data_IF_789491612770
#
_entry.id   IF_789491612770
#
_cell.length_a   1.000
_cell.length_b   1.000
_cell.length_c   1.000
_cell.angle_alpha   90.00
_cell.angle_beta   90.00
_cell.angle_gamma   90.00
#
_symmetry.space_group_name_H-M   'P 1'
#
loop_
_entity.id
_entity.type
_entity.pdbx_description
1 polymer ?
#
# COMPACT_ATOMS: atom_id res chain seq x y z
N UNK A 1 -30.75 11.31 -5.53
CA UNK A 1 -30.16 10.95 -4.26
C UNK A 1 -29.23 11.90 -3.54
N UNK A 2 -29.49 12.87 -2.85
CA UNK A 2 -28.45 14.51 -3.05
C UNK A 2 -27.22 14.62 -2.14
N UNK A 3 -26.25 14.90 -3.16
CA UNK A 3 -24.69 15.16 -2.79
C UNK A 3 -24.60 15.56 -1.18
N UNK A 4 -25.53 16.34 -0.67
CA UNK A 4 -26.01 17.36 0.41
C UNK A 4 -25.75 16.19 2.01
N UNK A 5 -26.01 14.96 1.72
CA UNK A 5 -26.16 14.22 2.95
C UNK A 5 -24.53 13.87 3.67
N UNK A 6 -23.67 13.26 2.76
CA UNK A 6 -22.34 12.89 3.37
C UNK A 6 -21.70 14.27 3.27
N UNK A 7 -21.71 15.26 3.15
CA UNK A 7 -21.02 16.10 3.45
C UNK A 7 -21.00 16.89 4.86
N UNK A 8 -22.09 16.30 5.34
CA UNK A 8 -22.58 16.90 6.94
C UNK A 8 -21.68 15.88 7.93
N UNK A 9 -21.33 14.38 7.33
CA UNK A 9 -21.12 13.39 8.37
C UNK A 9 -19.19 13.71 8.46
N UNK A 10 -18.65 14.66 7.62
CA UNK A 10 -17.27 15.10 7.78
C UNK A 10 -17.11 16.40 8.15
N UNK A 11 -18.16 17.23 9.08
CA UNK A 11 -17.92 18.15 9.62
C UNK A 11 -16.64 18.20 10.86
N UNK A 12 -15.74 19.14 10.99
CA UNK A 12 -14.96 19.16 11.92
C UNK A 12 -15.42 18.66 13.36
N UNK A 13 -16.59 18.92 13.55
CA UNK A 13 -17.33 18.74 14.86
C UNK A 13 -17.39 17.44 14.71
N UNK A 14 -18.03 16.81 14.18
CA UNK A 14 -18.24 15.35 13.89
C UNK A 14 -17.45 14.51 13.59
N UNK A 15 -16.10 15.08 12.87
CA UNK A 15 -14.85 14.10 13.18
C UNK A 15 -14.02 14.07 14.71
N UNK A 16 -14.23 15.23 15.26
CA UNK A 16 -13.88 15.16 16.63
C UNK A 16 -15.04 14.89 17.68
N UNK A 17 -16.14 14.12 17.30
CA UNK A 17 -16.95 13.31 17.95
C UNK A 17 -16.71 12.23 17.16
N UNK A 18 -16.75 11.84 16.68
CA UNK A 18 -15.83 10.52 15.65
C UNK A 18 -14.61 9.88 16.21
N UNK A 19 -13.52 11.01 16.49
CA UNK A 19 -12.38 10.44 17.09
C UNK A 19 -12.22 10.41 18.77
N UNK A 20 -13.15 11.29 19.37
CA UNK A 20 -13.59 11.09 20.58
C UNK A 20 -14.16 9.91 21.34
N UNK A 21 -15.64 9.26 20.16
CA UNK A 21 -16.38 7.92 20.35
C UNK A 21 -15.20 7.10 20.18
N UNK A 22 -14.26 6.94 18.82
CA UNK A 22 -13.15 5.90 18.73
C UNK A 22 -11.85 5.84 19.97
N UNK A 23 -11.56 6.79 20.75
CA UNK A 23 -10.63 6.73 21.99
C UNK A 23 -11.06 5.88 23.11
N UNK A 24 -12.75 5.37 22.99
CA UNK A 24 -13.49 5.06 24.37
C UNK A 24 -13.85 3.43 23.38
N UNK A 25 -13.23 2.89 22.64
CA UNK A 25 -13.64 1.87 21.62
C UNK A 25 -11.77 1.10 21.97
N UNK A 26 -12.11 0.48 22.98
CA UNK A 26 -11.44 -0.35 23.33
C UNK A 26 -11.20 -1.68 22.75
N UNK A 27 -9.82 -1.94 21.66
CA UNK A 27 -9.92 -2.89 20.84
C UNK A 27 -9.78 -4.10 21.65
N UNK A 28 -10.61 -5.00 21.91
CA UNK A 28 -10.49 -6.01 22.79
C UNK A 28 -10.48 -7.28 21.52
N UNK A 29 -9.50 -8.12 22.00
CA UNK A 29 -9.25 -9.59 21.40
C UNK A 29 -9.94 -10.49 22.26
N UNK A 30 -10.98 -10.44 21.58
CA UNK A 30 -11.96 -11.57 22.10
C UNK A 30 -11.44 -13.18 21.67
N UNK A 31 -11.18 -13.91 23.04
CA UNK A 31 -11.07 -15.10 22.95
C UNK A 31 -11.79 -16.23 23.07
N UNK A 32 -12.05 -17.44 22.74
CA UNK A 32 -12.84 -18.32 22.67
C UNK A 32 -12.49 -19.63 23.03
N UNK A 33 -13.24 -20.62 22.94
CA UNK A 33 -12.65 -22.32 22.53
C UNK A 33 -13.81 -23.00 21.97
N UNK A 34 -13.25 -23.99 20.56
CA UNK A 34 -14.52 -24.67 20.56
C UNK A 34 -13.62 -26.36 20.65
N UNK A 35 -14.42 -26.95 21.38
CA UNK A 35 -13.74 -28.17 21.78
C UNK A 35 -12.07 -27.85 22.65
N UNK A 36 -10.81 -28.29 22.13
CA UNK A 36 -9.42 -28.28 22.68
C UNK A 36 -9.27 -26.92 21.89
N UNK A 37 -9.18 -26.45 20.47
CA UNK A 37 -9.22 -25.31 19.71
C UNK A 37 -9.51 -23.90 20.73
N UNK A 38 -8.07 -23.17 21.18
CA UNK A 38 -8.04 -21.95 21.42
C UNK A 38 -8.54 -21.02 20.53
N UNK A 39 -9.25 -19.96 20.17
CA UNK A 39 -9.53 -18.80 19.20
C UNK A 39 -9.35 -17.84 20.15
N UNK A 40 -8.23 -16.89 19.18
CA UNK A 40 -8.36 -15.26 19.29
C UNK A 40 -9.12 -14.67 18.44
N UNK A 41 -9.67 -13.54 18.56
CA UNK A 41 -9.61 -12.08 16.68
C UNK A 41 -9.92 -11.16 17.86
N UNK A 42 -9.16 -10.64 16.85
CA UNK A 42 -8.81 -9.04 17.40
C UNK A 42 -9.59 -8.06 15.98
N UNK A 43 -9.53 -6.88 16.07
CA UNK A 43 -10.21 -6.23 15.36
C UNK A 43 -10.00 -5.07 15.60
N UNK A 44 -9.43 -4.11 14.56
CA UNK A 44 -9.17 -2.58 14.48
C UNK A 44 -10.46 -1.70 13.61
N UNK A 45 -11.28 -0.85 13.93
CA UNK A 45 -11.71 0.07 12.96
C UNK A 45 -11.28 1.21 13.03
N UNK A 46 -11.12 1.71 12.40
CA UNK A 46 -10.10 3.19 11.89
C UNK A 46 -11.48 4.47 11.30
N UNK A 47 -11.28 5.61 11.30
CA UNK A 47 -11.37 6.73 10.24
C UNK A 47 -10.82 7.18 10.17
N UNK A 48 -10.79 8.25 9.44
CA UNK A 48 -9.70 9.18 9.06
C UNK A 48 -10.11 9.68 7.61
N UNK A 49 -9.31 10.90 8.24
CA UNK A 49 -8.83 12.17 6.77
C UNK A 49 -7.91 12.89 7.04
N UNK A 50 -7.36 13.43 5.23
CA UNK A 50 -6.43 13.90 5.02
C UNK A 50 -6.54 15.38 4.64
N UNK A 51 -6.14 16.50 3.92
CA UNK A 51 -6.16 17.92 4.01
C UNK A 51 -5.16 18.19 3.14
N UNK A 52 -5.34 18.73 2.38
CA UNK A 52 -4.23 19.62 1.53
C UNK A 52 -3.84 21.09 1.86
N UNK A 53 -2.84 21.10 2.61
CA UNK A 53 -2.12 22.44 3.68
C UNK A 53 -1.69 23.40 2.77
N UNK A 54 -1.85 23.17 1.40
CA UNK A 54 -0.87 24.06 0.65
C UNK A 54 -1.13 23.61 -0.68
N UNK A 55 -1.25 24.85 -1.79
CA UNK A 55 -1.58 24.59 -3.14
C UNK A 55 -0.21 24.11 -3.94
N UNK A 56 -0.35 23.90 -5.15
CA UNK A 56 0.68 23.40 -5.25
C UNK A 56 2.32 24.18 -6.03
N UNK A 57 2.77 24.18 -5.55
CA UNK A 57 4.27 24.84 -5.94
C UNK A 57 3.98 25.00 -7.76
N UNK A 58 4.07 25.81 -8.28
CA UNK A 58 4.42 25.85 -10.20
C UNK A 58 5.49 25.31 -10.75
N UNK A 59 6.53 24.91 -9.70
CA UNK A 59 7.65 24.15 -10.49
C UNK A 59 7.34 22.67 -10.58
N UNK A 60 6.54 22.29 -9.77
CA UNK A 60 5.74 20.44 -10.17
C UNK A 60 4.54 20.75 -10.61
N UNK A 61 4.18 21.56 -11.13
CA UNK A 61 3.05 21.78 -12.48
C UNK A 61 3.97 21.82 -13.78
N UNK A 62 3.43 21.19 -14.78
CA UNK A 62 4.00 21.27 -16.00
C UNK A 62 3.20 22.44 -16.55
N UNK A 63 4.21 23.07 -17.77
CA UNK A 63 3.78 24.41 -18.09
C UNK A 63 2.29 24.05 -19.21
N UNK A 64 1.86 23.25 -19.64
CA UNK A 64 0.60 23.00 -20.33
C UNK A 64 -0.44 23.10 -19.28
N UNK A 65 -0.09 22.96 -18.23
CA UNK A 65 -1.36 22.56 -16.90
C UNK A 65 -1.01 24.36 -15.97
N UNK A 66 0.05 25.08 -16.70
CA UNK A 66 -0.08 26.71 -16.38
C UNK A 66 0.65 26.73 -14.75
N UNK A 67 1.75 25.65 -14.85
CA UNK A 67 3.23 25.67 -13.87
C UNK A 67 4.24 26.10 -15.02
N UNK A 68 5.03 25.57 -14.32
CA UNK A 68 7.01 25.87 -14.94
C UNK A 68 7.49 24.87 -15.09
N UNK A 69 7.19 23.47 -14.47
CA UNK A 69 7.69 22.73 -14.28
C UNK A 69 7.60 21.96 -15.65
N UNK A 70 8.69 20.86 -15.93
CA UNK A 70 9.10 20.47 -17.46
C UNK A 70 8.26 18.85 -17.63
N UNK A 71 7.84 18.86 -16.75
CA UNK A 71 6.71 17.36 -16.74
C UNK A 71 5.46 17.50 -16.09
N UNK A 72 4.55 16.68 -16.60
CA UNK A 72 3.15 17.02 -16.17
C UNK A 72 2.72 15.63 -15.42
N UNK A 73 3.66 14.79 -15.68
CA UNK A 73 3.62 13.12 -15.30
C UNK A 73 3.03 13.16 -13.52
N UNK A 74 3.45 14.20 -13.05
CA UNK A 74 3.48 13.55 -11.27
C UNK A 74 2.34 14.97 -10.88
N UNK A 75 1.60 15.80 -11.40
CA UNK A 75 0.98 16.74 -11.47
C UNK A 75 -0.18 16.68 -11.08
N UNK A 76 -1.26 15.82 -11.80
CA UNK A 76 -2.74 15.29 -11.92
C UNK A 76 -3.18 15.65 -10.44
N UNK A 77 -2.07 14.87 -9.23
CA UNK A 77 -2.59 14.33 -7.69
C UNK A 77 -2.70 16.40 -7.39
N UNK A 78 -1.96 16.79 -7.77
CA UNK A 78 -1.58 18.49 -7.39
C UNK A 78 -2.63 19.21 -7.55
N UNK A 79 -2.90 19.12 -9.00
CA UNK A 79 -4.14 19.94 -9.11
C UNK A 79 -5.64 19.37 -9.26
N UNK A 80 -5.43 17.64 -8.82
CA UNK A 80 -6.96 17.47 -8.09
C UNK A 80 -7.22 18.03 -6.68
N UNK A 81 -6.21 18.31 -6.09
CA UNK A 81 -6.65 18.76 -4.83
C UNK A 81 -5.86 19.86 -4.11
N UNK A 82 -6.61 20.62 -4.07
CA UNK A 82 -6.22 22.02 -3.72
C UNK A 82 -6.36 22.43 -2.25
N UNK A 83 -5.63 23.94 -1.69
CA UNK A 83 -5.42 24.26 -0.11
C UNK A 83 -6.91 23.60 0.34
N UNK A 84 -6.53 23.24 0.96
CA UNK A 84 -7.99 23.04 2.61
C UNK A 84 -8.61 21.90 2.09
N UNK A 85 -8.60 20.93 0.54
CA UNK A 85 -9.19 20.04 0.18
C UNK A 85 -9.30 18.80 1.15
N UNK A 86 -9.94 18.46 1.00
CA UNK A 86 -9.30 16.86 1.54
C UNK A 86 -9.21 15.97 0.52
N UNK A 87 -8.18 15.36 0.48
CA UNK A 87 -7.41 14.27 -0.16
C UNK A 87 -7.86 12.77 -0.31
N UNK A 88 -8.43 12.72 0.98
CA UNK A 88 -8.43 11.25 1.73
C UNK A 88 -9.60 11.49 2.98
N UNK A 89 -10.71 10.59 2.65
CA UNK A 89 -12.03 10.09 3.62
C UNK A 89 -12.08 8.71 3.82
N UNK A 90 -11.21 7.91 4.59
CA UNK A 90 -11.12 6.72 4.77
C UNK A 90 -12.19 6.34 5.92
N UNK A 91 -12.60 4.90 5.63
CA UNK A 91 -12.95 4.15 7.12
C UNK A 91 -12.31 2.88 6.44
N UNK A 92 -11.76 2.08 7.59
CA UNK A 92 -10.92 0.82 7.20
C UNK A 92 -11.39 0.35 8.24
N UNK A 93 -10.77 -1.08 8.46
CA UNK A 93 -11.23 -2.07 9.35
C UNK A 93 -9.25 -3.23 8.89
N UNK A 94 -9.38 -3.52 9.90
CA UNK A 94 -8.16 -5.00 10.23
C UNK A 94 -8.33 -6.13 10.65
N UNK A 95 -8.69 -7.21 10.78
CA UNK A 95 -9.01 -8.29 11.62
C UNK A 95 -8.37 -9.60 11.61
N UNK A 96 -7.24 -9.70 12.49
CA UNK A 96 -6.45 -10.72 13.04
C UNK A 96 -7.74 -11.97 14.09
N UNK A 97 -7.42 -13.03 13.31
CA UNK A 97 -7.87 -14.55 13.88
C UNK A 97 -6.74 -15.55 14.25
N UNK A 98 -6.63 -16.09 14.99
CA UNK A 98 -5.70 -17.11 15.63
C UNK A 98 -6.89 -18.37 16.16
N UNK A 99 -6.52 -19.39 15.55
CA UNK A 99 -6.52 -20.88 16.11
C UNK A 99 -5.48 -21.65 16.09
N UNK A 100 -5.60 -21.99 17.62
CA UNK A 100 -4.78 -22.58 17.66
C UNK A 100 -4.99 -24.40 18.51
N UNK A 101 -4.56 -25.45 18.10
CA UNK A 101 -4.18 -26.28 18.98
C UNK A 101 -3.35 -27.29 19.22
N UNK A 102 -2.94 -27.04 21.25
CA UNK A 102 -1.76 -27.72 21.15
C UNK A 102 -0.74 -27.04 20.65
N UNK A 103 0.38 -27.31 20.07
CA UNK A 103 1.45 -26.49 19.67
C UNK A 103 1.80 -26.33 18.28
N UNK A 104 0.09 -26.13 17.47
CA UNK A 104 -0.05 -26.04 16.23
C UNK A 104 -1.18 -25.09 16.21
N UNK A 105 -0.58 -23.88 15.62
CA UNK A 105 -1.68 -23.19 14.88
C UNK A 105 -2.00 -22.51 13.15
N UNK A 106 -3.18 -22.03 13.45
CA UNK A 106 -3.46 -20.98 12.08
C UNK A 106 -3.87 -19.44 12.33
N UNK A 107 -3.05 -18.41 11.73
CA UNK A 107 -2.98 -16.92 12.01
C UNK A 107 -3.84 -16.74 10.24
N UNK A 108 -4.69 -16.05 10.79
CA UNK A 108 -5.55 -15.55 9.45
C UNK A 108 -5.48 -13.92 9.38
N UNK A 109 -5.08 -12.56 8.98
CA UNK A 109 -5.45 -11.65 8.95
C UNK A 109 -5.97 -10.65 7.72
N UNK A 110 -7.18 -9.99 7.96
CA UNK A 110 -7.29 -9.54 6.60
C UNK A 110 -7.93 -7.72 6.74
N UNK A 111 -7.46 -7.43 5.92
CA UNK A 111 -8.01 -5.68 5.76
C UNK A 111 -9.34 -5.37 4.69
N UNK A 112 -9.80 -4.33 5.19
CA UNK A 112 -10.65 -4.11 3.52
C UNK A 112 -10.52 -2.01 4.43
N UNK A 113 -11.24 -1.74 3.31
CA UNK A 113 -11.29 -0.02 3.32
C UNK A 113 -12.34 0.51 2.03
N UNK A 114 -12.61 1.66 2.55
CA UNK A 114 -13.76 2.65 2.01
C UNK A 114 -13.06 4.14 1.65
N UNK A 115 -12.79 4.53 0.82
CA UNK A 115 -11.61 6.05 0.43
C UNK A 115 -13.22 6.61 -0.08
N UNK A 116 -14.21 7.47 0.83
CA UNK A 116 -15.10 8.55 0.11
C UNK A 116 -14.95 9.05 -1.07
N UNK A 117 -13.56 10.18 -0.38
CA UNK A 117 -13.12 11.21 -1.24
C UNK A 117 -12.38 10.59 -2.58
N UNK A 118 -11.87 9.29 -2.63
CA UNK A 118 -11.43 8.57 -3.99
C UNK A 118 -12.49 8.50 -4.56
N UNK A 119 -13.44 7.29 -4.07
CA UNK A 119 -14.54 6.95 -4.76
C UNK A 119 -15.60 7.35 -5.30
N UNK A 120 -16.33 8.66 -4.46
CA UNK A 120 -17.61 9.08 -4.88
C UNK A 120 -17.74 10.45 -4.89
N UNK A 121 -16.59 10.90 -4.93
CA UNK A 121 -16.34 12.65 -5.19
C UNK A 121 -15.83 12.58 -6.86
N UNK A 122 -15.92 13.32 -7.62
CA UNK A 122 -15.31 13.62 -8.91
C UNK A 122 -14.48 14.64 -8.48
N UNK A 123 -13.32 14.55 -9.64
CA UNK A 123 -12.32 15.27 -9.90
C UNK A 123 -12.49 16.44 -10.84
N UNK A 124 -12.10 17.82 -10.41
CA UNK A 124 -11.72 18.80 -11.61
C UNK A 124 -11.13 18.63 -13.10
N UNK A 125 -9.80 18.20 -12.27
CA UNK A 125 -8.63 17.81 -13.29
C UNK A 125 -8.53 16.58 -14.19
N UNK A 126 -8.87 15.15 -12.96
CA UNK A 126 -8.63 13.78 -13.74
C UNK A 126 -9.40 12.89 -12.71
N UNK A 127 -10.10 12.25 -13.42
CA UNK A 127 -10.84 11.17 -13.01
C UNK A 127 -10.38 10.50 -12.08
N UNK A 128 -10.27 9.60 -10.76
CA UNK A 128 -9.64 8.61 -10.53
C UNK A 128 -10.66 7.36 -10.91
N UNK A 129 -9.47 6.19 -11.25
CA UNK A 129 -10.57 4.92 -11.75
C UNK A 129 -9.64 4.18 -10.92
N UNK A 130 -10.28 2.91 -10.19
CA UNK A 130 -9.60 2.07 -10.02
C UNK A 130 -9.85 0.52 -11.38
N UNK A 131 -10.04 1.04 -12.35
CA UNK A 131 -10.17 -0.50 -13.33
C UNK A 131 -8.51 -0.49 -13.68
N UNK A 132 -8.06 -1.82 -13.66
CA UNK A 132 -7.22 -2.44 -14.24
C UNK A 132 -5.93 -1.85 -13.02
N UNK A 133 -6.01 -1.31 -11.73
CA UNK A 133 -5.25 -1.06 -10.42
C UNK A 133 -4.88 -2.15 -9.28
N UNK A 134 -4.03 -2.38 -9.35
CA UNK A 134 -3.58 -2.89 -7.74
C UNK A 134 -4.63 -3.13 -6.49
N UNK A 135 -4.77 -4.39 -5.63
CA UNK A 135 -5.91 -4.04 -5.43
C UNK A 135 -5.77 -2.95 -4.09
N UNK A 136 -4.53 -2.86 -3.50
CA UNK A 136 -3.89 -2.36 -2.42
C UNK A 136 -4.10 -0.22 -2.57
N UNK A 137 -3.81 -0.21 -4.31
CA UNK A 137 -3.81 0.83 -4.98
C UNK A 137 -5.62 1.51 -4.79
N UNK A 138 -6.41 1.11 -4.96
CA UNK A 138 -7.59 1.11 -5.25
C UNK A 138 -8.56 1.78 -4.65
N UNK A 139 -9.37 2.94 -4.95
CA UNK A 139 -10.40 3.77 -3.72
C UNK A 139 -11.33 2.94 -2.53
N UNK A 140 -11.18 1.64 -2.99
CA UNK A 140 -11.77 0.61 -1.98
C UNK A 140 -11.49 -0.98 -2.07
N UNK A 141 -11.45 -1.11 -1.38
CA UNK A 141 -10.95 -3.25 -1.36
C UNK A 141 -11.29 -4.00 0.07
N UNK A 142 -10.74 -5.13 -0.54
CA UNK A 142 -10.46 -6.29 0.81
C UNK A 142 -9.19 -7.32 0.18
N UNK A 143 -8.49 -7.69 1.27
CA UNK A 143 -7.39 -8.14 0.86
C UNK A 143 -7.48 -9.32 2.25
N UNK A 144 -6.82 -10.13 1.98
CA UNK A 144 -6.04 -11.47 2.79
C UNK A 144 -4.90 -10.66 2.98
N UNK A 145 -4.42 -10.74 4.07
CA UNK A 145 -3.21 -9.94 3.96
C UNK A 145 -2.43 -11.50 4.68
N UNK A 146 -2.10 -11.83 5.79
CA UNK A 146 -1.05 -13.09 6.41
C UNK A 146 -2.49 -13.79 6.19
N UNK A 147 -2.22 -15.18 6.34
CA UNK A 147 -2.92 -16.96 6.28
C UNK A 147 -1.52 -17.61 6.20
N UNK A 148 -1.13 -18.24 7.27
CA UNK A 148 -0.19 -19.41 7.67
C UNK A 148 -0.31 -20.27 9.02
N UNK A 149 -0.26 -21.55 8.74
CA UNK A 149 -0.36 -22.14 9.52
C UNK A 149 1.36 -22.24 10.07
N UNK A 150 1.63 -22.29 11.54
CA UNK A 150 2.64 -22.62 12.15
C UNK A 150 2.71 -23.67 13.37
N UNK A 151 3.70 -24.46 13.49
CA UNK A 151 3.94 -25.34 14.44
C UNK A 151 5.09 -25.19 14.82
N UNK A 152 4.84 -25.00 16.62
CA UNK A 152 5.86 -24.53 17.83
C UNK A 152 6.47 -26.42 18.14
N UNK A 153 7.93 -26.06 18.32
CA UNK A 153 8.45 -27.38 19.00
C UNK A 153 9.76 -27.48 19.63
N UNK A 154 10.32 -28.30 19.99
CA UNK A 154 11.43 -28.33 20.57
C UNK A 154 12.50 -29.17 20.54
N UNK A 155 13.97 -28.88 20.11
CA UNK A 155 14.69 -29.78 20.11
C UNK A 155 15.68 -29.94 21.27
N UNK A 156 16.00 -30.47 21.96
CA UNK A 156 17.62 -30.66 23.23
C UNK A 156 16.59 -29.50 23.84
N UNK A 157 15.49 -29.45 24.07
CA UNK A 157 14.91 -28.32 25.36
C UNK A 157 14.83 -26.94 24.53
N UNK A 158 15.26 -26.45 23.29
CA UNK A 158 15.45 -25.40 22.73
C UNK A 158 14.33 -25.18 21.89
N UNK A 159 13.78 -24.23 22.04
CA UNK A 159 12.71 -23.87 21.27
C UNK A 159 12.74 -23.91 19.50
N UNK A 160 12.06 -24.33 18.46
CA UNK A 160 11.89 -24.14 17.24
C UNK A 160 10.14 -23.33 16.75
N UNK A 161 9.97 -23.20 15.69
CA UNK A 161 9.23 -22.40 15.38
C UNK A 161 9.09 -22.56 13.73
N UNK A 162 8.16 -23.40 13.15
CA UNK A 162 8.04 -23.46 11.04
C UNK A 162 6.67 -22.59 11.27
N UNK A 163 6.98 -22.03 9.91
CA UNK A 163 5.66 -21.46 9.45
C UNK A 163 5.63 -21.61 8.02
N UNK A 164 4.12 -21.87 7.25
CA UNK A 164 3.80 -22.02 5.87
C UNK A 164 2.70 -21.57 5.37
N UNK A 165 2.69 -20.64 4.15
CA UNK A 165 1.53 -20.09 4.04
C UNK A 165 2.24 -18.43 3.87
N UNK A 166 1.12 -17.41 3.85
CA UNK A 166 1.57 -16.05 3.18
C UNK A 166 1.42 -15.61 4.29
N UNK A 167 2.72 -14.76 4.16
CA UNK A 167 3.14 -13.91 5.73
C UNK A 167 4.48 -13.10 5.63
N UNK A 168 4.85 -12.20 6.63
CA UNK A 168 5.81 -11.45 6.70
C UNK A 168 6.59 -12.03 7.23
N UNK A 169 7.73 -11.64 7.25
CA UNK A 169 9.18 -12.08 7.59
C UNK A 169 10.27 -10.69 7.83
N UNK A 170 10.43 -10.11 9.09
CA UNK A 170 10.67 -8.54 9.91
C UNK A 170 12.20 -9.39 10.27
N UNK A 171 13.16 -8.69 9.45
CA UNK A 171 14.94 -8.89 10.40
C UNK A 171 15.03 -7.38 10.88
N UNK A 172 14.69 -6.62 10.83
CA UNK A 172 14.49 -5.13 10.98
C UNK A 172 14.03 -3.81 11.00
N UNK A 173 14.48 -3.06 10.23
CA UNK A 173 13.84 -1.44 10.18
C UNK A 173 13.89 -0.89 9.43
N UNK A 174 15.47 -1.32 8.68
CA UNK A 174 15.99 -0.46 7.47
C UNK A 174 16.07 0.96 7.49
N UNK A 175 16.38 1.74 8.99
CA UNK A 175 16.43 2.74 9.35
C UNK A 175 17.07 3.88 8.40
N UNK A 176 18.29 3.04 8.36
CA UNK A 176 19.64 3.73 7.26
C UNK A 176 19.82 3.72 6.14
N UNK A 177 19.33 1.95 5.66
CA UNK A 177 19.84 1.60 4.59
C UNK A 177 18.30 0.75 4.24
N UNK A 178 17.92 1.76 3.26
CA UNK A 178 16.41 1.01 2.19
C UNK A 178 17.01 -0.26 1.23
N UNK A 179 16.33 -0.76 1.36
CA UNK A 179 16.35 -2.38 0.42
C UNK A 179 17.26 -3.51 0.65
N UNK A 180 17.29 -3.06 2.46
CA UNK A 180 18.36 -4.01 3.30
C UNK A 180 17.37 -5.46 4.17
N UNK A 181 18.21 -5.67 5.37
CA UNK A 181 16.98 -6.53 5.76
C UNK A 181 15.71 -6.64 5.91
N UNK A 182 15.45 -5.66 5.39
CA UNK A 182 14.08 -5.98 5.56
C UNK A 182 13.25 -5.60 4.28
N UNK A 183 13.57 -5.99 3.30
CA UNK A 183 13.61 -6.33 1.89
C UNK A 183 12.36 -7.54 1.22
N UNK A 184 12.83 -7.81 2.30
CA UNK A 184 12.07 -9.60 2.01
C UNK A 184 10.80 -9.32 1.81
N UNK A 185 9.54 -8.70 1.92
CA UNK A 185 8.24 -8.17 1.47
C UNK A 185 8.22 -7.07 0.99
N UNK A 186 7.65 -7.04 -0.03
CA UNK A 186 7.04 -5.79 -1.12
C UNK A 186 6.38 -4.90 -0.27
N UNK A 187 5.72 -3.98 -0.64
CA UNK A 187 5.51 -2.49 0.07
C UNK A 187 4.12 -2.34 -0.22
N UNK A 188 2.90 -1.93 0.50
CA UNK A 188 2.19 -1.44 -0.57
C UNK A 188 2.04 -0.01 0.29
N UNK A 189 2.91 1.33 -0.78
CA UNK A 189 2.90 2.60 -0.26
C UNK A 189 1.65 3.01 -0.05
N UNK A 190 0.94 2.87 -0.98
CA UNK A 190 -1.04 3.87 -1.07
C UNK A 190 -1.11 3.68 0.89
N UNK A 191 -1.11 2.09 1.03
CA UNK A 191 -1.32 2.04 2.56
C UNK A 191 -1.08 2.54 3.15
N UNK A 192 0.34 2.99 3.46
CA UNK A 192 1.54 3.21 4.39
C UNK A 192 0.87 5.01 4.76
N UNK A 193 0.14 5.62 3.69
CA UNK A 193 -0.28 6.93 3.16
C UNK A 193 -1.34 7.34 3.50
N UNK A 194 -2.21 6.23 3.95
CA UNK A 194 -3.77 6.30 4.49
C UNK A 194 -3.74 7.11 5.78
N UNK A 195 -4.52 7.65 5.88
CA UNK A 195 -4.84 7.99 7.74
C UNK A 195 -4.67 7.12 8.39
N UNK A 196 -4.52 7.19 9.96
CA UNK A 196 -4.23 6.03 10.76
C UNK A 196 -3.35 4.35 10.16
N UNK A 197 -2.64 4.72 8.98
CA UNK A 197 -2.16 3.65 8.79
C UNK A 197 -1.07 2.86 10.11
N UNK A 198 -1.30 1.60 9.90
CA UNK A 198 -0.18 0.76 10.68
C UNK A 198 0.79 -0.32 10.05
N UNK A 199 1.55 -0.33 10.13
CA UNK A 199 2.91 -0.92 9.91
C UNK A 199 2.25 -2.29 9.25
N UNK A 200 1.89 -3.13 10.18
CA UNK A 200 1.35 -4.41 9.56
C UNK A 200 0.24 -4.24 8.13
N UNK A 201 -0.18 -2.81 7.71
CA UNK A 201 -0.96 -2.75 6.61
C UNK A 201 -0.19 -2.42 4.85
N UNK A 202 1.08 -2.35 5.49
CA UNK A 202 1.78 -1.52 4.40
C UNK A 202 2.35 -2.55 4.13
N UNK A 203 3.04 -3.59 4.98
CA UNK A 203 4.24 -4.86 4.29
C UNK A 203 3.06 -5.77 3.70
N UNK A 204 3.73 -6.24 2.57
CA UNK A 204 2.84 -7.36 1.84
C UNK A 204 3.33 -9.12 1.80
N UNK A 205 2.32 -9.93 2.16
CA UNK A 205 2.84 -10.77 3.20
C UNK A 205 2.43 -11.72 1.30
N UNK A 206 3.99 -12.09 1.45
CA UNK A 206 4.14 -13.77 0.48
C UNK A 206 4.26 -14.94 1.04
N UNK A 207 3.59 -15.74 0.18
CA UNK A 207 4.17 -17.72 0.40
C UNK A 207 5.39 -17.84 0.47
N UNK A 208 5.37 -18.19 1.44
CA UNK A 208 6.66 -18.48 2.36
C UNK A 208 6.80 -19.69 3.10
N UNK A 209 8.54 -20.42 3.10
CA UNK A 209 8.21 -21.04 4.34
C UNK A 209 9.47 -20.45 5.29
N UNK A 210 8.67 -20.62 6.48
CA UNK A 210 9.55 -20.07 7.56
C UNK A 210 10.33 -21.20 8.85
N UNK A 211 10.98 -21.14 9.09
CA UNK A 211 11.96 -21.42 10.58
C UNK A 211 12.93 -20.95 11.25
N UNK A 212 12.65 -20.91 12.14
CA UNK A 212 13.03 -20.48 13.46
C UNK A 212 13.78 -21.61 14.36
N UNK A 213 14.79 -21.90 14.94
CA UNK A 213 15.68 -22.71 16.01
C UNK A 213 16.41 -21.72 16.94
N UNK A 214 16.28 -22.40 18.20
CA UNK A 214 17.31 -21.90 19.02
C UNK A 214 18.58 -22.55 19.16
N UNK A 215 20.07 -22.49 18.56
CA UNK A 215 21.12 -23.03 19.20
C UNK A 215 21.63 -23.15 20.17
N UNK A 216 21.15 -22.53 21.12
CA UNK A 216 21.77 -22.01 22.83
C UNK A 216 20.77 -21.27 23.44
N UNK A 217 21.05 -20.84 24.36
CA UNK A 217 19.87 -20.01 25.51
C UNK A 217 20.04 -18.57 24.55
N UNK A 218 21.20 -18.28 23.74
CA UNK A 218 21.37 -16.60 23.66
C UNK A 218 21.30 -16.60 21.95
N UNK A 219 21.43 -17.62 21.31
CA UNK A 219 21.50 -17.74 19.82
C UNK A 219 20.69 -18.69 19.30
N UNK A 220 19.97 -18.07 18.38
CA UNK A 220 18.72 -18.80 17.20
C UNK A 220 19.33 -18.21 15.85
N UNK A 221 19.15 -19.34 15.33
CA UNK A 221 19.12 -19.64 13.88
C UNK A 221 17.95 -19.13 13.49
N UNK A 222 17.40 -18.17 12.14
CA UNK A 222 16.00 -18.02 11.21
C UNK A 222 16.24 -18.32 9.77
N UNK A 223 15.50 -18.66 9.13
CA UNK A 223 15.65 -18.49 7.63
C UNK A 223 14.12 -19.10 6.92
N UNK A 224 13.98 -18.52 5.55
CA UNK A 224 13.27 -18.30 4.97
C UNK A 224 13.55 -19.08 3.53
N UNK A 225 12.34 -19.35 2.97
CA UNK A 225 12.20 -19.96 1.42
C UNK A 225 10.99 -18.87 0.91
N UNK A 226 11.41 -18.21 -0.22
CA UNK A 226 9.65 -17.65 -1.02
C UNK A 226 9.61 -18.86 -2.01
N UNK A 227 7.88 -18.89 -1.99
CA UNK A 227 7.09 -19.47 -2.89
C UNK A 227 6.59 -18.64 -3.98
N UNK A 228 6.64 -17.65 -3.63
CA UNK A 228 5.66 -16.19 -4.32
C UNK A 228 6.33 -15.26 -4.29
N UNK A 229 6.91 -14.44 -5.52
CA UNK A 229 7.21 -12.81 -5.41
C UNK A 229 5.90 -11.94 -5.87
N UNK A 230 5.82 -10.53 -5.21
CA UNK A 230 4.94 -9.86 -5.83
C UNK A 230 5.41 -8.28 -5.53
N UNK A 231 4.93 -7.61 -6.25
CA UNK A 231 5.59 -6.39 -6.45
C UNK A 231 5.38 -5.20 -4.87
N UNK A 232 5.70 -3.87 -5.76
CA UNK A 232 5.41 -2.82 -4.48
C UNK A 232 3.78 -2.52 -5.14
N UNK A 233 3.23 -2.09 -4.67
CA UNK A 233 2.31 -1.08 -5.00
C UNK A 233 2.49 0.31 -4.61
N UNK A 234 1.86 1.02 -5.57
CA UNK A 234 2.27 2.11 -5.71
C UNK A 234 0.74 3.28 -5.59
N UNK A 235 0.77 4.28 -5.19
CA UNK A 235 -0.71 5.14 -5.62
C UNK A 235 -1.29 5.09 -7.20
N UNK A 236 -2.80 5.06 -6.83
CA UNK A 236 -2.88 5.46 -7.95
C UNK A 236 -3.00 6.69 -8.55
N UNK A 237 -2.94 6.85 -9.94
CA UNK A 237 -2.77 8.18 -10.94
C UNK A 237 -3.90 9.20 -10.49
N UNK A 238 -4.09 10.13 -10.25
CA UNK A 238 -4.65 11.77 -9.83
C UNK A 238 -4.97 11.40 -8.48
N UNK A 239 -4.68 10.62 -7.51
CA UNK A 239 -4.58 10.61 -5.92
C UNK A 239 -3.42 11.85 -5.71
N UNK A 240 -3.62 12.20 -4.52
CA UNK A 240 -2.56 13.07 -4.03
C UNK A 240 -1.12 12.99 -4.62
N UNK A 241 -0.96 11.26 -3.88
CA UNK A 241 0.75 11.08 -4.23
C UNK A 241 0.63 10.42 -5.01
N UNK A 242 -0.21 10.17 -6.39
CA UNK A 242 -0.31 9.82 -7.68
C UNK A 242 1.18 9.51 -8.76
N UNK A 243 1.61 9.55 -9.38
CA UNK A 243 2.55 9.23 -9.98
C UNK A 243 2.13 9.02 -11.35
N UNK A 244 1.76 9.36 -12.60
CA UNK A 244 1.32 8.08 -13.80
C UNK A 244 2.26 7.61 -14.65
N UNK A 245 3.86 7.09 -14.14
CA UNK A 245 4.06 6.90 -14.51
C UNK A 245 4.89 5.64 -14.41
N UNK A 246 4.79 5.17 -13.04
CA UNK A 246 4.65 4.02 -11.75
C UNK A 246 3.81 3.24 -11.69
N UNK A 247 2.54 3.45 -11.48
CA UNK A 247 1.40 2.79 -10.96
C UNK A 247 0.75 1.93 -12.31
N UNK A 248 0.44 0.59 -11.73
CA UNK A 248 -0.14 -0.08 -13.11
C UNK A 248 -1.53 0.68 -13.47
N UNK A 249 -1.90 -0.11 -14.79
CA UNK A 249 -3.15 0.70 -15.20
C UNK A 249 -3.10 2.42 -15.22
N UNK A 250 -2.12 2.97 -15.01
CA UNK A 250 -2.21 4.23 -15.51
C UNK A 250 -1.83 4.69 -16.98
N UNK A 251 -1.59 5.80 -17.30
CA UNK A 251 -0.92 5.94 -18.90
C UNK A 251 0.31 5.43 -19.03
N UNK A 252 0.96 5.31 -18.33
CA UNK A 252 2.22 3.92 -18.33
C UNK A 252 3.29 5.41 -19.05
N UNK A 253 3.31 6.58 -18.86
CA UNK A 253 4.22 7.24 -19.60
C UNK A 253 4.66 8.36 -18.99
N UNK A 254 6.55 8.97 -19.42
CA UNK A 254 6.88 10.09 -18.95
C UNK A 254 6.73 11.13 -19.87
N UNK A 255 5.63 12.20 -19.75
CA UNK A 255 5.73 13.56 -20.37
C UNK A 255 5.98 14.22 -19.84
N UNK A 256 7.00 14.43 -21.28
CA UNK A 256 8.01 16.30 -21.17
C UNK A 256 7.25 17.31 -22.18
N UNK A 257 6.27 18.33 -21.20
CA UNK A 257 5.37 19.54 -22.09
C UNK A 257 6.89 20.57 -21.80
N UNK A 258 7.98 20.95 -22.68
CA UNK A 258 8.69 22.04 -23.05
C UNK A 258 8.36 22.36 -24.23
N UNK A 259 8.72 23.86 -24.29
CA UNK A 259 8.52 24.66 -25.28
C UNK A 259 9.77 24.71 -26.48
N UNK A 260 11.16 23.90 -25.43
CA UNK A 260 12.10 23.44 -25.65
C UNK A 260 12.43 22.48 -26.65
N UNK A 261 11.21 20.99 -26.51
CA UNK A 261 11.17 20.05 -27.08
C UNK A 261 10.39 20.03 -28.69
N UNK A 262 9.88 21.06 -28.58
CA UNK A 262 8.97 21.39 -29.52
C UNK A 262 9.95 21.43 -31.49
N UNK A 263 11.15 21.55 -31.29
CA UNK A 263 11.49 21.12 -32.52
C UNK A 263 12.11 19.75 -32.65
N UNK A 264 11.89 19.02 -31.46
CA UNK A 264 12.80 17.85 -31.69
C UNK A 264 11.51 16.76 -31.63
N UNK A 265 10.00 17.02 -31.81
CA UNK A 265 8.87 16.41 -31.99
C UNK A 265 8.95 15.45 -33.34
N UNK A 266 9.39 16.15 -34.32
CA UNK A 266 9.39 15.33 -35.46
C UNK A 266 10.31 14.01 -35.83
N UNK A 267 11.32 14.13 -34.91
CA UNK A 267 12.33 13.38 -34.62
C UNK A 267 11.86 12.37 -33.98
N UNK A 268 10.88 12.31 -32.79
CA UNK A 268 10.37 11.41 -32.01
C UNK A 268 9.73 11.10 -32.52
N UNK A 269 8.38 11.63 -33.18
CA UNK A 269 8.04 10.50 -34.02
C UNK A 269 8.84 9.24 -35.49
N UNK A 270 9.62 10.35 -35.79
CA UNK A 270 10.54 9.32 -36.71
C UNK A 270 10.95 7.90 -35.82
N UNK A 271 11.14 7.95 -35.07
CA UNK A 271 11.83 6.72 -34.41
C UNK A 271 10.68 5.84 -33.64
N UNK A 272 9.20 5.53 -34.04
CA UNK A 272 8.77 4.74 -34.01
C UNK A 272 8.47 4.17 -32.76
N UNK A 273 9.27 4.48 -31.49
CA UNK A 273 9.02 4.00 -30.52
C UNK A 273 7.61 4.11 -29.11
N UNK A 274 6.55 3.79 -30.18
CA UNK A 274 5.83 4.59 -28.89
C UNK A 274 5.52 5.19 -28.68
N UNK A 275 5.87 6.13 -28.75
CA UNK A 275 6.00 7.70 -28.40
C UNK A 275 5.18 8.68 -29.12
N UNK A 276 4.17 8.79 -28.13
CA UNK A 276 3.27 9.68 -28.64
C UNK A 276 3.25 11.46 -27.83
N UNK A 277 2.87 12.36 -29.40
CA UNK A 277 2.29 13.65 -29.03
C UNK A 277 1.18 14.14 -28.10
N UNK A 278 0.90 14.07 -27.51
CA UNK A 278 -0.54 14.90 -26.77
C UNK A 278 -0.28 16.76 -26.34
N UNK A 279 -1.64 16.86 -25.94
CA UNK A 279 -1.46 18.01 -25.39
C UNK A 279 -1.22 18.42 -24.48
N UNK A 280 -0.52 17.52 -23.85
CA UNK A 280 0.57 17.50 -22.48
C UNK A 280 1.81 17.54 -22.69
N UNK A 281 2.25 17.36 -23.75
CA UNK A 281 3.31 17.46 -24.67
C UNK A 281 4.30 15.93 -25.34
N UNK A 282 5.43 15.15 -25.34
CA UNK A 282 5.63 13.74 -25.70
C UNK A 282 6.07 13.37 -24.74
N UNK A 283 5.02 12.24 -24.62
CA UNK A 283 4.54 10.69 -23.83
C UNK A 283 5.91 10.06 -24.11
N UNK A 284 7.06 9.54 -23.31
CA UNK A 284 7.64 8.86 -23.54
C UNK A 284 6.99 7.43 -22.95
N UNK A 285 6.60 5.74 -23.29
CA UNK A 285 6.15 5.02 -22.91
C UNK A 285 7.14 4.46 -21.85
N UNK A 286 6.25 3.68 -21.21
CA UNK A 286 7.40 2.46 -20.09
C UNK A 286 7.41 1.79 -20.73
N UNK A 287 8.60 1.26 -20.60
CA UNK A 287 8.73 -0.08 -20.87
C UNK A 287 7.99 -1.33 -20.27
N UNK A 288 7.70 -2.58 -20.76
CA UNK A 288 7.42 -3.57 -20.12
C UNK A 288 8.08 -3.81 -18.77
N UNK A 289 7.48 -4.53 -17.47
CA UNK A 289 7.92 -4.63 -16.15
C UNK A 289 8.86 -6.10 -16.39
N UNK A 290 9.90 -5.96 -15.52
CA UNK A 290 11.12 -7.41 -15.72
C UNK A 290 10.78 -8.22 -14.42
N UNK A 291 10.08 -9.07 -13.93
CA UNK A 291 9.63 -9.46 -12.94
C UNK A 291 10.76 -10.56 -12.28
N UNK A 292 10.61 -10.65 -11.22
CA UNK A 292 11.46 -11.83 -10.27
C UNK A 292 10.55 -12.89 -10.47
N UNK A 293 11.24 -13.93 -10.36
CA UNK A 293 10.48 -15.27 -10.28
C UNK A 293 9.87 -15.56 -8.82
N UNK A 294 8.75 -16.23 -9.49
CA UNK A 294 8.27 -16.44 -7.84
C UNK A 294 8.89 -16.96 -6.86
N UNK A 295 9.50 -18.08 -7.48
CA UNK A 295 10.12 -18.60 -5.80
C UNK A 295 11.72 -18.63 -6.09
N UNK A 296 12.33 -19.21 -5.16
CA UNK A 296 14.19 -19.41 -4.78
C UNK A 296 14.73 -18.34 -4.21
N UNK A 297 14.00 -17.21 -3.80
CA UNK A 297 14.96 -16.13 -2.91
C UNK A 297 14.42 -16.90 -1.43
N UNK A 298 15.65 -16.75 -1.17
CA UNK A 298 16.14 -17.18 0.39
C UNK A 298 16.90 -16.35 0.98
N UNK A 299 16.73 -16.67 2.46
CA UNK A 299 17.71 -15.95 3.74
C UNK A 299 17.91 -16.41 5.16
N UNK A 300 19.32 -16.34 5.57
CA UNK A 300 19.40 -16.83 7.01
C UNK A 300 19.54 -15.90 8.09
N UNK A 301 19.55 -15.70 9.19
CA UNK A 301 20.04 -14.87 10.22
C UNK A 301 20.21 -15.64 11.05
N UNK A 302 21.48 -14.72 11.87
CA UNK A 302 21.87 -15.29 13.82
C UNK A 302 20.94 -14.15 14.56
N UNK A 303 21.04 -14.77 15.11
CA UNK A 303 19.94 -13.70 16.28
C UNK A 303 20.67 -13.98 17.94
#
# INVERSE_FOLDING_TARGET
MTKTTMRAIFTPQALAAAVALGCCAQAQAVSFNIGEIEGTFDSSLSIGASWGMRDADKSLVGTVNGGTGQSSTGDDGRLNFKKGETFSKIFKGIHDLELKYGDTGVFVRGKYWYDFELKDEDREFKQISDSGRKEGAKSSGAQILDAFVYHNYSIADLPGTVRAGKQVVSWGESTFIGNSINSINPVDVSAFRRPGAEIKEGLIPVNMLFGSQGLTDQLTVEGFYQLEWDQTVLDNCGTFFGVDVAADGCNNGYTVGSPAIAPFVPLTQAFGQGIQVTREGVVIPRGGDRDARDSGQWGTALR
#
